data_IF_317995522057
#
_entry.id   IF_317995522057
#
_cell.length_a   1.000
_cell.length_b   1.000
_cell.length_c   1.000
_cell.angle_alpha   90.00
_cell.angle_beta   90.00
_cell.angle_gamma   90.00
#
_symmetry.space_group_name_H-M   'P 1'
#
loop_
_entity.id
_entity.type
_entity.pdbx_description
1 polymer ?
#
# COMPACT_ATOMS: atom_id res chain seq x y z
N UNK A 1 24.06 16.18 -1.35
CA UNK A 1 24.02 17.21 -0.94
C UNK A 1 23.22 17.86 -1.66
N UNK A 2 22.39 17.55 -2.79
CA UNK A 2 21.25 17.88 -3.74
C UNK A 2 20.41 17.58 -3.11
N UNK A 3 19.61 16.59 -2.88
CA UNK A 3 18.48 16.08 -2.42
C UNK A 3 18.28 16.56 -0.96
N UNK A 4 19.48 16.90 0.12
CA UNK A 4 19.33 17.71 1.51
C UNK A 4 19.15 19.00 0.95
N UNK A 5 18.99 19.55 0.57
CA UNK A 5 19.29 20.70 -0.35
C UNK A 5 17.30 21.31 -0.71
N UNK A 6 16.96 20.32 -0.64
CA UNK A 6 15.19 20.17 -1.19
C UNK A 6 14.54 19.86 0.07
N UNK A 7 15.34 19.69 1.01
CA UNK A 7 14.58 19.38 2.51
C UNK A 7 14.40 20.82 3.06
N UNK A 8 13.02 20.75 4.06
CA UNK A 8 12.85 21.36 4.60
C UNK A 8 13.22 21.12 6.31
N UNK A 9 13.41 22.45 7.29
CA UNK A 9 14.06 21.90 8.92
C UNK A 9 13.23 21.20 9.35
N UNK A 10 11.94 20.48 9.14
CA UNK A 10 11.11 19.64 9.75
C UNK A 10 11.45 18.48 9.16
N UNK A 11 12.14 17.35 9.70
CA UNK A 11 11.96 15.82 9.79
C UNK A 11 10.90 15.33 9.46
N UNK A 12 9.96 14.98 8.91
CA UNK A 12 9.15 13.88 8.86
C UNK A 12 9.53 12.62 8.88
N UNK A 13 8.89 11.77 9.74
CA UNK A 13 9.51 9.90 9.13
C UNK A 13 7.69 9.44 9.09
N UNK A 14 8.11 8.71 8.15
CA UNK A 14 6.54 8.10 7.38
C UNK A 14 6.48 6.65 7.61
N UNK A 15 5.07 5.98 7.85
CA UNK A 15 5.21 4.38 8.51
C UNK A 15 5.32 3.42 7.26
N UNK A 16 5.08 4.39 6.35
CA UNK A 16 5.64 3.85 5.00
C UNK A 16 7.00 3.21 4.97
N UNK A 17 7.94 3.32 5.70
CA UNK A 17 9.11 3.37 5.73
C UNK A 17 9.09 1.94 6.59
N UNK A 18 8.53 1.73 7.53
CA UNK A 18 8.31 0.52 7.81
C UNK A 18 7.85 -0.40 6.98
N UNK A 19 7.14 -0.26 6.47
CA UNK A 19 6.13 -1.66 5.70
C UNK A 19 7.57 -1.36 4.22
N UNK A 20 7.56 -0.70 3.53
CA UNK A 20 8.91 -0.89 2.65
C UNK A 20 10.17 -1.78 2.98
N UNK A 21 10.60 -1.25 4.55
CA UNK A 21 11.74 -2.27 4.89
C UNK A 21 11.13 -3.99 4.83
N UNK A 22 10.16 -3.93 5.56
CA UNK A 22 9.33 -5.16 5.85
C UNK A 22 9.24 -5.99 4.43
N UNK A 23 9.19 -5.05 3.06
CA UNK A 23 8.43 -5.63 1.82
C UNK A 23 10.11 -6.24 1.21
N UNK A 24 11.14 -5.48 1.03
CA UNK A 24 12.49 -5.13 0.73
C UNK A 24 12.81 -6.77 1.51
N UNK A 25 12.75 -6.85 3.12
CA UNK A 25 13.53 -8.08 3.67
C UNK A 25 12.46 -9.68 3.15
N UNK A 26 11.61 -9.17 2.76
CA UNK A 26 10.73 -10.25 2.73
C UNK A 26 11.15 -10.77 0.73
N UNK A 27 11.26 -9.63 0.13
CA UNK A 27 11.47 -10.27 -1.33
C UNK A 27 12.56 -10.83 -1.52
N UNK A 28 13.56 -10.11 -0.73
CA UNK A 28 15.32 -10.38 -0.72
C UNK A 28 15.47 -12.24 -0.30
N UNK A 29 14.88 -12.35 0.90
CA UNK A 29 14.17 -14.00 1.44
C UNK A 29 13.93 -15.18 0.39
N UNK A 30 12.67 -14.68 -0.21
CA UNK A 30 12.23 -15.02 -1.62
C UNK A 30 12.91 -15.44 -2.65
N UNK A 31 13.25 -14.31 -2.75
CA UNK A 31 14.40 -14.56 -4.07
C UNK A 31 15.88 -15.49 -3.62
N UNK A 32 16.75 -15.13 -2.44
CA UNK A 32 17.43 -15.99 -1.68
C UNK A 32 17.12 -17.74 -1.61
N UNK A 33 16.05 -17.86 -1.42
CA UNK A 33 15.03 -19.14 -1.39
C UNK A 33 14.66 -19.51 -2.56
N UNK A 34 14.64 -18.60 -3.64
CA UNK A 34 14.00 -18.80 -5.01
C UNK A 34 12.80 -19.77 -4.96
N UNK A 35 12.06 -19.02 -3.85
CA UNK A 35 10.52 -18.74 -3.64
C UNK A 35 9.61 -17.45 -3.89
N UNK A 36 8.25 -17.42 -4.19
CA UNK A 36 7.64 -16.03 -4.44
C UNK A 36 6.92 -15.90 -3.32
N UNK A 37 6.48 -14.68 -2.98
CA UNK A 37 5.15 -13.82 -2.62
C UNK A 37 4.23 -13.71 -3.23
N UNK A 38 3.01 -14.23 -3.27
CA UNK A 38 1.68 -13.83 -4.26
C UNK A 38 1.01 -13.20 -3.60
N UNK A 39 -0.26 -12.58 -4.43
CA UNK A 39 -1.39 -11.44 -3.80
C UNK A 39 -1.99 -11.00 -5.15
N UNK A 40 -3.34 -11.04 -4.49
CA UNK A 40 -4.47 -10.22 -6.11
C UNK A 40 -4.88 -9.08 -5.13
N UNK A 41 -5.30 -7.93 -6.65
CA UNK A 41 -6.00 -6.94 -6.24
C UNK A 41 -6.91 -7.00 -5.12
N UNK A 42 -6.79 -6.13 -4.26
CA UNK A 42 -8.03 -5.67 -2.93
C UNK A 42 -8.53 -4.80 -3.29
N UNK A 43 -9.97 -5.06 -2.93
CA UNK A 43 -11.06 -3.61 -3.54
C UNK A 43 -11.22 -2.87 -1.97
N UNK A 44 -11.35 -3.62 -0.92
CA UNK A 44 -11.71 -2.99 0.42
C UNK A 44 -11.24 -3.37 1.29
N UNK A 45 -11.59 -2.46 3.18
CA UNK A 45 -11.09 -3.27 3.77
C UNK A 45 -11.74 -4.50 4.57
N UNK A 46 -12.86 -5.22 4.36
CA UNK A 46 -12.94 -6.36 4.63
C UNK A 46 -12.61 -6.95 4.12
N UNK A 47 -12.34 -7.10 2.60
CA UNK A 47 -11.51 -8.29 1.42
C UNK A 47 -10.00 -8.18 2.17
N UNK A 48 -9.70 -7.05 2.30
CA UNK A 48 -8.03 -6.77 3.15
C UNK A 48 -8.11 -8.17 4.50
N UNK A 49 -9.01 -7.86 6.10
CA UNK A 49 -8.98 -8.22 6.54
C UNK A 49 -9.16 -10.25 6.67
N UNK A 50 -9.96 -10.25 5.03
CA UNK A 50 -9.52 -11.84 4.98
C UNK A 50 -7.94 -12.51 4.41
N UNK A 51 -7.42 -11.29 3.58
CA UNK A 51 -6.50 -11.52 2.55
C UNK A 51 -5.56 -11.69 3.94
N UNK A 52 -5.29 -10.98 5.01
CA UNK A 52 -4.36 -10.92 5.66
C UNK A 52 -3.67 -12.75 6.48
N UNK A 53 -4.96 -13.60 6.39
CA UNK A 53 -4.53 -14.37 7.22
C UNK A 53 -4.02 -15.62 6.32
N UNK A 54 -3.78 -15.38 4.71
CA UNK A 54 -3.37 -15.94 3.86
C UNK A 54 -2.05 -15.19 3.09
N UNK A 55 -2.07 -14.28 3.06
CA UNK A 55 -1.41 -13.83 2.31
C UNK A 55 -0.09 -12.43 2.93
N UNK A 56 1.01 -12.69 2.63
CA UNK A 56 2.31 -11.75 3.38
C UNK A 56 2.08 -10.57 2.26
N UNK A 57 1.33 -9.95 1.43
CA UNK A 57 1.57 -8.40 0.63
C UNK A 57 -0.21 -8.46 0.52
N UNK A 58 -0.13 -6.84 0.22
CA UNK A 58 -1.82 -6.98 -0.60
C UNK A 58 -0.87 -5.70 -2.07
N UNK A 59 -1.78 -6.00 -3.26
CA UNK A 59 -1.49 -5.04 -4.36
C UNK A 59 -3.02 -4.61 -4.59
N UNK A 60 -2.52 -3.09 -5.01
CA UNK A 60 -3.46 -2.42 -5.34
C UNK A 60 -3.42 -1.85 -6.40
N UNK A 61 -4.62 -2.35 -7.22
CA UNK A 61 -4.46 -2.43 -8.79
C UNK A 61 -5.14 -0.57 -9.67
N UNK A 62 -4.49 -0.12 -10.52
CA UNK A 62 -5.41 1.15 -11.32
C UNK A 62 -6.55 0.50 -12.19
N UNK A 63 -6.27 -0.75 -12.55
CA UNK A 63 -7.78 -0.93 -13.27
C UNK A 63 -8.85 -1.22 -11.70
N UNK A 64 -8.76 -2.22 -11.01
CA UNK A 64 -9.78 -1.91 -10.03
C UNK A 64 -10.14 -0.71 -9.37
N UNK A 65 -9.45 0.39 -9.30
CA UNK A 65 -9.46 1.98 -9.02
C UNK A 65 -10.23 2.21 -9.73
N UNK A 66 -10.25 2.66 -10.89
CA UNK A 66 -11.31 2.54 -12.32
C UNK A 66 -11.85 2.64 -12.35
N UNK A 67 -12.67 1.28 -11.94
CA UNK A 67 -14.09 0.86 -11.98
C UNK A 67 -14.73 1.78 -10.84
N UNK A 68 -13.98 1.56 -9.17
CA UNK A 68 -14.14 1.41 -8.31
C UNK A 68 -13.92 1.98 -7.10
N UNK A 69 -13.18 3.17 -7.42
CA UNK A 69 -12.75 4.24 -6.92
C UNK A 69 -11.83 5.33 -6.93
N UNK A 70 -12.39 6.11 -7.99
CA UNK A 70 -12.36 7.03 -9.04
C UNK A 70 -12.99 8.41 -7.90
N UNK A 71 -11.71 8.89 -7.62
CA UNK A 71 -12.04 10.24 -6.25
C UNK A 71 -13.11 11.20 -6.79
N UNK A 72 -13.25 11.15 -7.76
CA UNK A 72 -14.24 12.30 -8.76
C UNK A 72 -15.28 10.66 -8.25
N UNK A 73 -15.54 10.31 -8.06
CA UNK A 73 -16.71 8.72 -8.12
C UNK A 73 -17.33 8.31 -9.61
N UNK A 74 -16.82 8.77 -10.85
CA UNK A 74 -16.55 9.18 -11.44
C UNK A 74 -16.07 7.38 -12.59
N UNK A 75 -16.62 6.18 -12.39
CA UNK A 75 -15.94 5.06 -13.25
C UNK A 75 -15.76 5.27 -14.66
N UNK A 76 -14.60 4.46 -15.12
CA UNK A 76 -13.82 4.68 -16.76
C UNK A 76 -12.98 3.24 -16.91
N UNK A 77 -13.01 2.84 -17.98
CA UNK A 77 -11.66 1.48 -18.69
C UNK A 77 -10.56 1.88 -17.48
N UNK A 78 -9.66 0.93 -17.99
CA UNK A 78 -8.19 1.37 -17.33
C UNK A 78 -7.15 2.15 -18.29
N UNK A 79 -8.02 3.57 -18.24
CA UNK A 79 -6.68 4.65 -19.02
C UNK A 79 -6.01 5.57 -18.13
N UNK A 80 -6.36 5.34 -16.82
CA UNK A 80 -5.55 6.03 -15.59
C UNK A 80 -6.07 7.60 -16.38
N UNK A 81 -7.23 7.79 -16.52
CA UNK A 81 -7.74 9.00 -16.58
C UNK A 81 -8.71 9.56 -15.68
N UNK A 82 -8.31 8.84 -14.36
CA UNK A 82 -9.22 9.61 -13.10
C UNK A 82 -7.81 9.99 -12.44
N UNK A 83 -8.26 11.26 -11.25
CA UNK A 83 -7.34 12.16 -10.72
C UNK A 83 -6.24 11.58 -10.23
N UNK A 84 -5.01 11.77 -10.42
CA UNK A 84 -3.41 10.90 -9.65
C UNK A 84 -3.69 10.88 -8.19
N UNK A 85 -5.01 11.09 -6.88
CA UNK A 85 -4.90 10.60 -5.81
C UNK A 85 -5.97 9.54 -5.77
N UNK A 86 -6.53 9.26 -6.58
CA UNK A 86 -6.92 7.94 -6.94
C UNK A 86 -6.58 6.23 -6.33
N UNK A 87 -5.57 6.12 -6.89
CA UNK A 87 -4.38 4.77 -6.09
C UNK A 87 -4.35 5.01 -5.15
N UNK A 88 -3.29 6.61 -4.66
CA UNK A 88 -2.94 7.04 -3.08
C UNK A 88 -4.20 6.81 -2.28
N UNK A 89 -5.60 7.48 -2.89
CA UNK A 89 -6.48 6.91 -1.58
C UNK A 89 -6.80 5.53 -1.20
N UNK A 90 -6.87 4.88 -2.30
CA UNK A 90 -6.81 3.66 -2.46
C UNK A 90 -6.12 2.80 -0.84
N UNK A 91 -4.49 3.34 -1.53
CA UNK A 91 -3.13 2.86 -0.36
C UNK A 91 -3.49 3.13 1.05
N UNK A 92 -4.43 4.00 1.00
CA UNK A 92 -4.67 4.96 2.46
C UNK A 92 -5.97 4.43 3.34
N UNK A 93 -7.09 4.13 2.70
CA UNK A 93 -8.25 3.20 2.94
C UNK A 93 -7.70 1.78 3.30
N UNK A 94 -6.98 1.28 2.87
CA UNK A 94 -6.18 -0.19 3.76
C UNK A 94 -5.39 -0.15 4.52
N UNK A 95 -4.66 0.92 4.14
CA UNK A 95 -3.44 0.68 5.38
C UNK A 95 -3.92 1.77 6.53
N UNK A 96 -4.67 2.84 6.74
CA UNK A 96 -5.83 2.91 7.94
C UNK A 96 -6.76 1.19 8.40
N UNK A 97 -7.05 0.97 7.67
CA UNK A 97 -7.54 -0.56 8.33
C UNK A 97 -6.94 -1.71 8.69
N UNK A 98 -5.36 -1.75 8.24
CA UNK A 98 -4.55 -2.50 8.43
C UNK A 98 -4.23 -1.89 10.32
N UNK A 99 -3.75 -0.86 10.56
CA UNK A 99 -3.22 -0.39 11.33
C UNK A 99 -5.09 -0.27 12.57
N UNK A 100 -6.05 -0.18 12.78
CA UNK A 100 -7.11 -0.20 13.51
C UNK A 100 -6.86 -1.77 13.75
N UNK A 101 -7.32 -2.50 12.93
CA UNK A 101 -7.14 -3.98 13.08
C UNK A 101 -5.76 -4.79 13.56
N UNK A 102 -4.77 -4.11 13.43
CA UNK A 102 -3.40 -4.34 14.13
C UNK A 102 -3.80 -3.55 15.75
N UNK A 103 -4.66 -2.64 16.18
CA UNK A 103 -4.71 -1.98 17.28
C UNK A 103 -5.93 -2.89 18.15
N UNK A 104 -7.09 -3.26 17.37
CA UNK A 104 -7.90 -3.92 17.53
C UNK A 104 -7.40 -5.63 18.86
N UNK A 105 -6.50 -6.04 17.52
CA UNK A 105 -6.07 -7.58 17.84
C UNK A 105 -4.82 -7.97 18.38
N UNK A 106 -3.83 -6.54 19.14
CA UNK A 106 -3.29 -6.55 20.12
C UNK A 106 -3.78 -6.01 21.53
N UNK A 107 -5.26 -4.94 21.24
CA UNK A 107 -5.84 -5.00 23.00
C UNK A 107 -6.65 -6.46 23.12
N UNK A 108 -6.76 -7.31 22.29
CA UNK A 108 -7.39 -8.45 22.83
C UNK A 108 -6.69 -9.49 23.46
N UNK A 109 -5.46 -9.17 22.63
CA UNK A 109 -4.28 -10.41 23.21
C UNK A 109 -3.54 -9.68 24.30
N UNK A 110 -3.40 -8.57 24.68
CA UNK A 110 -2.66 -7.78 25.76
C UNK A 110 -3.75 -8.11 27.39
N UNK A 111 -4.63 -8.12 26.96
CA UNK A 111 -6.07 -7.64 27.99
C UNK A 111 -6.49 -9.29 27.93
N UNK A 112 -6.33 -10.30 27.43
CA UNK A 112 -6.25 -11.92 27.61
C UNK A 112 -4.91 -12.18 28.24
N UNK A 113 -5.18 -13.09 29.68
CA UNK A 113 -3.98 -13.81 30.37
C UNK A 113 -3.06 -13.97 29.52
N UNK A 114 -2.14 -14.13 30.09
CA UNK A 114 -0.71 -14.74 29.04
C UNK A 114 -0.80 -15.96 28.76
N UNK A 115 -1.21 -16.84 29.85
CA UNK A 115 -1.73 -18.42 29.70
C UNK A 115 -2.56 -18.87 28.60
N UNK A 116 -3.49 -17.52 28.09
CA UNK A 116 -5.03 -18.18 27.43
C UNK A 116 -4.52 -17.55 25.55
N UNK A 117 -3.77 -16.90 26.09
CA UNK A 117 -3.27 -15.59 24.32
C UNK A 117 -3.06 -16.73 23.23
N UNK A 118 -2.81 -18.37 23.66
CA UNK A 118 -2.31 -18.94 22.89
C UNK A 118 -3.98 -19.00 21.89
N UNK A 119 -5.23 -19.02 22.64
CA UNK A 119 -6.62 -19.38 21.92
C UNK A 119 -7.33 -17.86 21.23
N UNK A 120 -6.65 -17.06 20.91
CA UNK A 120 -6.95 -15.40 20.51
C UNK A 120 -6.10 -15.35 19.16
N UNK A 121 -6.46 -15.11 18.38
CA UNK A 121 -6.23 -14.62 16.92
C UNK A 121 -4.89 -13.92 17.35
N UNK A 122 -3.70 -14.49 16.42
CA UNK A 122 -2.75 -13.35 15.88
C UNK A 122 -2.26 -13.32 14.39
N UNK A 123 -2.96 -12.59 13.82
CA UNK A 123 -2.64 -12.33 12.70
C UNK A 123 -1.78 -11.00 12.57
N UNK A 124 -0.92 -11.28 11.57
CA UNK A 124 -0.14 -10.34 11.43
C UNK A 124 -0.80 -8.84 9.48
N UNK A 125 -1.55 -8.43 11.00
CA UNK A 125 -2.86 -7.25 9.68
C UNK A 125 -1.70 -6.06 8.65
N UNK A 126 -0.58 -5.86 9.51
CA UNK A 126 0.61 -5.08 8.66
C UNK A 126 0.99 -5.45 7.43
N UNK A 127 0.54 -6.24 6.58
CA UNK A 127 1.01 -6.47 5.22
C UNK A 127 1.85 -5.25 4.66
N UNK A 128 2.67 -5.15 3.82
CA UNK A 128 3.13 -4.24 2.49
C UNK A 128 1.84 -4.10 1.60
N UNK A 129 2.26 -2.94 1.16
CA UNK A 129 1.04 -2.46 -0.28
C UNK A 129 1.91 -2.17 -1.46
N UNK A 130 1.76 -2.96 -2.18
CA UNK A 130 2.18 -2.40 -3.48
C UNK A 130 1.19 -1.51 -4.19
N UNK A 131 1.29 -0.70 -5.10
CA UNK A 131 0.56 0.19 -5.79
C UNK A 131 0.89 0.32 -6.99
N UNK A 132 -0.35 0.05 -7.68
CA UNK A 132 -0.39 1.04 -8.94
C UNK A 132 0.14 2.59 -9.53
N UNK A 133 1.13 2.90 -10.05
CA UNK A 133 1.21 4.42 -10.19
C UNK A 133 0.94 4.85 -11.59
N UNK A 134 0.39 3.78 -12.91
CA UNK A 134 0.27 3.93 -14.01
C UNK A 134 1.30 4.25 -15.12
N UNK A 135 1.12 5.28 -15.62
CA UNK A 135 2.79 6.08 -16.31
C UNK A 135 3.24 7.24 -15.43
N UNK A 136 2.73 7.49 -14.20
CA UNK A 136 2.97 8.26 -13.31
C UNK A 136 2.13 9.75 -13.33
N UNK A 137 1.31 9.52 -13.91
CA UNK A 137 -0.04 10.53 -14.02
C UNK A 137 0.35 12.21 -14.91
N UNK A 138 1.43 12.29 -15.49
CA UNK A 138 1.76 12.94 -16.26
C UNK A 138 3.63 13.29 -16.35
N UNK A 139 3.44 14.59 -16.49
CA UNK A 139 5.66 14.70 -16.42
C UNK A 139 6.20 14.38 -15.11
N UNK A 140 7.57 14.69 -15.45
CA UNK A 140 8.31 14.50 -14.22
C UNK A 140 7.96 15.14 -12.55
N UNK A 141 7.54 15.80 -12.62
CA UNK A 141 6.96 16.69 -11.61
C UNK A 141 5.53 16.62 -10.88
N UNK A 142 5.20 15.66 -11.71
CA UNK A 142 3.57 14.69 -11.65
C UNK A 142 4.19 13.46 -11.17
N UNK A 143 4.83 12.81 -11.42
CA UNK A 143 5.12 11.71 -10.42
C UNK A 143 5.89 12.30 -9.39
N UNK A 144 6.78 12.91 -9.28
CA UNK A 144 7.10 13.52 -7.44
C UNK A 144 6.24 13.82 -6.69
N UNK A 145 5.20 14.31 -7.07
CA UNK A 145 4.02 14.92 -6.38
C UNK A 145 2.94 13.28 -5.69
N UNK A 146 2.44 12.43 -7.04
CA UNK A 146 1.88 11.33 -6.80
C UNK A 146 2.96 9.81 -6.01
N UNK A 147 4.28 9.92 -6.22
CA UNK A 147 4.87 9.22 -5.42
C UNK A 147 5.46 10.07 -3.80
N UNK A 148 5.08 11.40 -3.34
CA UNK A 148 4.94 11.78 -2.15
C UNK A 148 3.39 11.50 -1.46
N UNK A 149 2.55 11.12 -2.26
CA UNK A 149 1.38 10.85 -2.19
C UNK A 149 1.39 9.42 -1.49
N UNK A 150 2.13 8.81 -2.51
CA UNK A 150 1.80 7.39 -2.18
C UNK A 150 2.94 6.98 -0.54
N UNK A 151 3.91 7.58 -0.81
CA UNK A 151 4.85 7.30 0.86
C UNK A 151 3.89 8.24 2.00
N UNK A 152 3.18 8.95 1.44
CA UNK A 152 2.29 9.75 2.39
C UNK A 152 1.18 9.05 3.42
N UNK A 153 0.45 8.21 2.71
CA UNK A 153 -0.52 7.43 2.59
C UNK A 153 -0.09 5.50 2.87
N UNK A 154 1.08 5.39 2.95
CA UNK A 154 1.55 4.33 3.35
C UNK A 154 2.00 3.10 2.27
N UNK A 155 2.08 3.43 1.22
CA UNK A 155 2.46 2.41 0.60
C UNK A 155 3.69 1.70 0.70
N UNK A 156 4.22 0.81 0.44
CA UNK A 156 5.78 0.04 0.83
C UNK A 156 6.16 -0.25 -0.77
N UNK A 157 5.55 0.03 -1.50
CA UNK A 157 6.10 -0.13 -2.75
C UNK A 157 5.24 0.32 -3.67
N UNK A 158 5.65 0.89 -5.11
CA UNK A 158 4.88 1.50 -6.01
C UNK A 158 5.67 0.93 -7.29
N UNK A 159 4.77 0.35 -8.49
CA UNK A 159 5.23 0.02 -10.17
C UNK A 159 4.55 1.48 -10.87
N UNK A 160 5.33 1.44 -11.85
CA UNK A 160 5.94 2.77 -13.37
C UNK A 160 5.29 1.85 -14.32
N UNK A 161 5.01 2.23 -15.11
CA UNK A 161 4.86 1.97 -16.88
C UNK A 161 5.36 2.93 -17.44
N UNK A 162 6.07 2.70 -18.91
CA UNK A 162 6.78 2.52 -19.85
C UNK A 162 5.65 3.55 -20.99
N UNK A 163 4.19 3.01 -21.26
CA UNK A 163 3.50 3.83 -21.62
C UNK A 163 3.03 5.22 -21.69
N UNK A 164 3.24 6.05 -22.60
CA UNK A 164 3.05 7.58 -22.62
C UNK A 164 1.30 7.86 -22.27
N UNK A 165 1.63 9.21 -20.84
CA UNK A 165 0.36 9.39 -20.62
C UNK A 165 -0.89 9.63 -21.66
N UNK A 166 -1.88 9.74 -21.34
CA UNK A 166 -3.09 10.46 -22.14
C UNK A 166 -2.83 9.28 -23.50
N UNK A 167 -2.25 7.82 -23.44
CA UNK A 167 -2.58 6.90 -24.41
C UNK A 167 -2.81 5.68 -23.68
N UNK A 168 -2.52 5.14 -22.34
CA UNK A 168 -2.48 4.20 -21.28
C UNK A 168 -3.52 3.46 -21.62
#
# INVERSE_FOLDING_TARGET
>A
EQIVAKRGTLKIEYPSNTQAKKLWGLLEERFSAKTVSYTYGCLEPTMLTQMIKYLDTIYVSGWQSSSTASSTDEPSPDLADYPMNTVPNKVNQLFMAQLFHDRKQREERITTPREKRGSVQDYDYLRPIIADADTGHGGLTAVMKLTKLFVERGAAGIHIEDQAPGTK
#
